data_IF_414496190109
#
_entry.id   IF_414496190109
#
_cell.length_a   1.000
_cell.length_b   1.000
_cell.length_c   1.000
_cell.angle_alpha   90.00
_cell.angle_beta   90.00
_cell.angle_gamma   90.00
#
_symmetry.space_group_name_H-M   'P 1'
#
loop_
_entity.id
_entity.type
_entity.pdbx_description
1 polymer ?
#
# COMPACT_ATOMS: atom_id res chain seq x y z
N UNK A 1 -8.21 -16.91 -20.82
CA UNK A 1 -7.27 -16.78 -19.89
C UNK A 1 -7.31 -15.15 -19.85
N UNK A 2 -7.96 -14.73 -19.06
CA UNK A 2 -8.11 -12.99 -18.54
C UNK A 2 -6.34 -12.79 -18.29
N UNK A 3 -6.22 -11.76 -19.17
CA UNK A 3 -5.12 -10.93 -18.61
C UNK A 3 -5.29 -9.57 -17.29
N UNK A 4 -4.42 -9.84 -16.00
CA UNK A 4 -4.82 -8.62 -15.26
C UNK A 4 -3.81 -8.12 -15.47
N UNK A 5 -4.07 -6.74 -15.68
CA UNK A 5 -2.90 -5.64 -15.29
C UNK A 5 -1.89 -5.58 -14.25
N UNK A 6 -0.53 -5.38 -14.78
CA UNK A 6 0.20 -5.32 -13.20
C UNK A 6 1.44 -4.15 -13.14
N UNK A 7 1.39 -3.94 -12.25
CA UNK A 7 2.44 -2.41 -11.96
C UNK A 7 2.96 -2.79 -10.87
N UNK A 8 4.62 -2.62 -11.71
CA UNK A 8 5.31 -2.68 -10.58
C UNK A 8 6.31 -1.03 -9.58
N UNK A 9 5.97 -0.99 -8.81
CA UNK A 9 6.28 0.34 -8.17
C UNK A 9 6.81 0.91 -7.48
N UNK A 10 7.97 1.56 -6.99
CA UNK A 10 9.17 1.73 -5.92
C UNK A 10 8.53 3.04 -5.07
N UNK A 11 7.49 2.84 -4.10
CA UNK A 11 7.15 3.93 -3.50
C UNK A 11 8.53 4.71 -2.47
N UNK A 12 8.41 5.95 -2.32
CA UNK A 12 9.35 6.95 -1.96
C UNK A 12 11.13 7.02 -2.57
N UNK A 13 10.51 6.64 -3.91
CA UNK A 13 11.70 6.60 -4.86
C UNK A 13 12.16 7.92 -5.60
N UNK A 14 12.75 8.59 -5.60
CA UNK A 14 13.17 9.70 -6.68
C UNK A 14 14.34 9.50 -7.78
N UNK A 15 14.42 7.63 -7.78
CA UNK A 15 16.00 7.30 -9.04
C UNK A 15 15.28 6.46 -8.99
N UNK A 16 15.11 5.33 -10.39
CA UNK A 16 15.52 4.20 -10.27
C UNK A 16 16.72 2.89 -9.08
N UNK A 17 15.91 2.07 -8.78
CA UNK A 17 16.52 0.74 -7.97
C UNK A 17 16.60 1.36 -6.53
N UNK A 18 15.69 2.30 -6.09
CA UNK A 18 15.46 3.27 -4.49
C UNK A 18 14.07 2.81 -4.02
N UNK A 19 13.75 2.90 -2.83
CA UNK A 19 12.55 3.40 -2.58
C UNK A 19 11.87 1.65 -1.84
N UNK A 20 10.89 1.53 -1.95
CA UNK A 20 9.95 0.60 -1.56
C UNK A 20 8.97 -0.34 -2.42
N UNK A 21 9.02 -1.54 -2.96
CA UNK A 21 8.59 -2.10 -4.54
C UNK A 21 7.27 -2.40 -3.69
N UNK A 22 6.56 -2.09 -4.68
CA UNK A 22 4.89 -2.63 -4.33
C UNK A 22 4.15 -2.90 -5.77
N UNK A 23 3.41 -4.49 -6.20
CA UNK A 23 3.07 -4.59 -7.10
C UNK A 23 1.59 -4.12 -7.20
N UNK A 24 0.86 -3.59 -7.94
CA UNK A 24 -0.49 -3.25 -8.12
C UNK A 24 -1.07 -3.80 -8.74
N UNK A 25 -2.22 -4.61 -8.69
CA UNK A 25 -3.22 -5.54 -9.41
C UNK A 25 -4.61 -4.95 -9.43
N UNK A 26 -4.79 -3.99 -10.53
CA UNK A 26 -6.23 -3.71 -10.91
C UNK A 26 -7.55 -5.22 -11.17
N UNK A 27 -8.57 -5.24 -10.53
CA UNK A 27 -9.64 -6.47 -10.23
C UNK A 27 -11.02 -6.01 -10.88
N UNK A 28 -11.62 -6.74 -11.28
CA UNK A 28 -12.93 -6.39 -11.82
C UNK A 28 -13.79 -7.10 -10.07
N UNK A 29 -13.23 -8.19 -9.65
CA UNK A 29 -13.87 -8.84 -8.47
C UNK A 29 -11.88 -9.36 -7.53
N UNK A 30 -12.27 -9.49 -6.49
CA UNK A 30 -11.25 -10.21 -5.94
C UNK A 30 -11.30 -11.52 -6.46
N UNK A 31 -10.24 -12.28 -6.38
CA UNK A 31 -10.16 -13.57 -6.31
C UNK A 31 -10.44 -14.19 -5.40
N UNK A 32 -10.24 -15.57 -5.34
CA UNK A 32 -10.16 -16.75 -3.84
C UNK A 32 -8.98 -16.43 -3.42
N UNK A 33 -9.19 -16.14 -1.83
CA UNK A 33 -7.72 -15.42 -0.84
C UNK A 33 -7.04 -16.39 -1.44
N UNK A 34 -6.52 -17.93 -1.43
CA UNK A 34 -5.43 -18.47 -2.02
C UNK A 34 -5.08 -18.10 -3.20
N UNK A 35 -5.44 -17.86 -4.02
CA UNK A 35 -5.40 -17.26 -4.93
C UNK A 35 -4.37 -15.72 -5.20
N UNK A 36 -5.16 -15.29 -4.56
CA UNK A 36 -4.65 -13.51 -4.33
C UNK A 36 -2.99 -13.88 -3.30
N UNK A 37 -2.99 -14.71 -2.35
CA UNK A 37 -1.96 -14.92 -1.58
C UNK A 37 -0.39 -15.76 -3.00
N UNK A 38 -1.03 -16.51 -3.62
CA UNK A 38 -0.12 -17.28 -4.15
C UNK A 38 0.48 -16.13 -5.58
N UNK A 39 -0.81 -15.63 -6.44
CA UNK A 39 0.12 -14.24 -6.94
C UNK A 39 0.94 -13.41 -6.13
N UNK A 40 0.75 -13.10 -4.87
CA UNK A 40 1.95 -12.42 -4.51
C UNK A 40 3.41 -12.76 -3.49
N UNK A 41 2.95 -13.81 -3.63
CA UNK A 41 3.88 -15.25 -3.16
C UNK A 41 4.82 -15.28 -4.61
N UNK A 42 4.21 -15.23 -5.45
CA UNK A 42 5.25 -15.22 -7.09
C UNK A 42 5.78 -13.98 -7.36
N UNK A 43 5.08 -12.53 -7.19
CA UNK A 43 5.57 -11.61 -7.44
C UNK A 43 6.66 -11.43 -6.59
N UNK A 44 6.85 -11.94 -5.57
CA UNK A 44 8.04 -12.02 -3.99
C UNK A 44 8.79 -10.45 -3.94
N UNK A 45 7.76 -9.35 -3.79
CA UNK A 45 7.98 -8.16 -3.54
C UNK A 45 7.66 -7.78 -2.29
N UNK A 46 7.90 -6.67 -1.52
CA UNK A 46 6.94 -6.71 0.11
C UNK A 46 6.03 -6.60 -0.06
N UNK A 47 5.03 -6.19 -0.74
CA UNK A 47 3.49 -6.24 -1.06
C UNK A 47 3.20 -5.97 -2.42
N UNK A 48 2.04 -7.30 -2.37
CA UNK A 48 1.18 -6.85 -3.79
C UNK A 48 -0.12 -6.31 -3.21
N UNK A 49 -0.74 -5.40 -3.52
CA UNK A 49 -1.94 -4.35 -4.00
C UNK A 49 -2.72 -4.82 -4.98
N UNK A 50 -4.29 -5.69 -4.51
CA UNK A 50 -5.01 -5.88 -5.19
C UNK A 50 -6.46 -4.81 -5.31
N UNK A 51 -6.44 -3.96 -6.40
CA UNK A 51 -7.23 -2.93 -5.84
C UNK A 51 -8.69 -3.27 -7.11
N UNK A 52 -10.13 -2.79 -6.56
CA UNK A 52 -10.92 -3.16 -7.59
C UNK A 52 -12.03 -1.42 -7.06
N UNK A 53 -11.95 -0.97 -8.23
CA UNK A 53 -13.05 -0.08 -9.03
C UNK A 53 -14.44 0.32 -8.24
N UNK A 54 -14.52 0.71 -7.60
CA UNK A 54 -16.21 0.70 -6.73
C UNK A 54 -17.20 1.92 -7.46
N UNK A 55 -16.24 3.20 -7.57
CA UNK A 55 -16.62 4.22 -7.99
C UNK A 55 -16.28 5.24 -8.88
N UNK A 56 -15.99 6.24 -9.21
CA UNK A 56 -14.71 7.03 -9.94
C UNK A 56 -13.99 7.87 -8.27
N UNK A 57 -13.27 7.07 -8.45
CA UNK A 57 -12.05 7.43 -7.41
C UNK A 57 -12.30 6.54 -6.09
N UNK A 58 -13.20 6.07 -6.09
CA UNK A 58 -13.15 4.76 -5.05
C UNK A 58 -13.03 3.62 -5.44
N UNK A 59 -11.95 2.81 -4.13
CA UNK A 59 -11.47 1.78 -4.66
C UNK A 59 -11.51 0.73 -3.57
N UNK A 60 -11.84 -0.81 -3.29
CA UNK A 60 -11.90 -1.93 -2.46
C UNK A 60 -10.45 -2.00 -2.50
N UNK A 61 -9.23 -2.19 -1.55
CA UNK A 61 -7.78 -2.57 -1.20
C UNK A 61 -7.97 -3.41 -0.34
N UNK A 62 -7.25 -4.45 -1.17
CA UNK A 62 -6.52 -5.73 0.00
C UNK A 62 -5.12 -5.67 0.17
N UNK A 63 -4.20 -5.86 0.87
CA UNK A 63 -2.16 -6.11 0.74
C UNK A 63 -2.33 -7.33 1.27
N UNK A 64 -0.74 -7.77 0.45
CA UNK A 64 -0.70 -9.20 0.73
C UNK A 64 1.03 -9.04 0.89
N UNK A 65 1.11 -9.81 2.11
CA UNK A 65 3.02 -9.78 1.55
C UNK A 65 3.03 -11.06 0.68
N UNK A 66 4.42 -12.07 0.13
CA UNK A 66 4.58 -13.32 0.22
C UNK A 66 3.82 -14.19 0.58
N UNK A 67 3.21 -14.17 2.08
CA UNK A 67 3.52 -15.19 3.28
C UNK A 67 1.85 -15.03 3.51
N UNK A 68 1.42 -13.69 4.02
CA UNK A 68 0.01 -13.52 4.65
C UNK A 68 -0.63 -12.13 4.06
N UNK A 69 -1.82 -12.17 4.14
CA UNK A 69 -2.71 -10.91 3.94
C UNK A 69 -1.91 -9.69 5.11
N UNK A 70 -2.15 -8.48 5.32
CA UNK A 70 -1.81 -7.83 6.00
C UNK A 70 -3.05 -6.41 6.58
N UNK A 71 -3.46 -6.08 7.25
CA UNK A 71 -4.31 -5.32 7.88
C UNK A 71 -4.50 -3.91 6.98
N UNK A 72 -2.78 -3.45 6.75
CA UNK A 72 -2.84 -1.82 6.26
C UNK A 72 -1.25 -2.10 6.31
N UNK A 73 -1.29 -1.57 5.29
CA UNK A 73 -0.01 -0.97 4.01
C UNK A 73 0.24 0.22 3.88
N UNK A 74 1.47 1.35 3.70
CA UNK A 74 1.34 2.33 3.73
C UNK A 74 2.27 2.78 2.35
N UNK A 75 3.06 2.08 2.14
CA UNK A 75 4.15 1.97 0.97
C UNK A 75 3.02 1.47 -0.18
N UNK A 76 2.16 -0.21 -0.27
CA UNK A 76 1.34 -0.27 -1.18
C UNK A 76 0.01 0.50 -1.44
N UNK A 77 -0.27 1.20 -0.47
CA UNK A 77 -1.68 2.08 -1.08
C UNK A 77 -0.97 3.55 -1.40
N UNK A 78 0.16 3.58 -1.50
CA UNK A 78 0.95 5.24 -1.71
C UNK A 78 0.96 4.28 -3.63
N UNK A 79 1.97 3.27 -3.80
CA UNK A 79 1.88 2.77 -4.80
C UNK A 79 0.95 2.65 -5.59
N UNK A 80 -0.34 2.21 -5.42
CA UNK A 80 -1.62 1.78 -5.70
C UNK A 80 -2.49 3.14 -6.17
N UNK A 81 -2.61 4.26 -5.52
CA UNK A 81 -2.64 5.60 -5.87
C UNK A 81 -1.95 6.40 -6.85
N UNK A 82 -0.62 5.84 -6.75
CA UNK A 82 0.47 6.48 -7.97
C UNK A 82 -0.10 5.68 -9.49
N UNK A 83 -0.34 4.69 -9.48
CA UNK A 83 -1.07 3.39 -10.22
C UNK A 83 -2.39 3.86 -10.91
N UNK A 84 -3.14 4.61 -10.05
CA UNK A 84 -4.17 5.01 -10.34
C UNK A 84 -4.24 6.19 -11.27
N UNK A 85 -3.27 7.29 -10.73
CA UNK A 85 -3.24 8.44 -11.40
C UNK A 85 -2.77 8.77 -12.47
N UNK A 86 -1.65 7.46 -12.91
CA UNK A 86 -0.52 7.78 -13.28
C UNK A 86 -0.95 6.66 -14.86
N UNK A 87 -1.65 5.68 -14.57
CA UNK A 87 -1.93 4.82 -15.77
C UNK A 87 -3.59 4.26 -15.52
N UNK A 88 -4.03 4.55 -14.91
CA UNK A 88 -5.65 4.07 -14.90
C UNK A 88 -6.21 5.47 -15.37
N UNK A 89 -5.91 6.56 -15.41
CA UNK A 89 -6.26 7.70 -15.91
C UNK A 89 -7.08 8.52 -15.46
N UNK A 90 -7.05 8.44 -13.67
CA UNK A 90 -8.00 9.34 -13.13
C UNK A 90 -7.37 11.11 -12.52
N UNK A 91 -8.45 11.70 -12.93
CA UNK A 91 -8.20 13.22 -13.28
C UNK A 91 -8.57 13.76 -11.95
N UNK A 92 -9.17 12.85 -11.07
CA UNK A 92 -9.59 13.91 -9.56
C UNK A 92 -8.10 13.85 -9.07
N UNK A 93 -8.70 14.38 -7.61
CA UNK A 93 -7.56 15.02 -6.78
C UNK A 93 -7.12 13.92 -5.18
N UNK A 94 -8.36 13.66 -5.36
CA UNK A 94 -8.29 12.31 -3.99
C UNK A 94 -8.92 11.02 -4.28
N UNK A 95 -8.15 10.19 -4.01
CA UNK A 95 -8.58 8.71 -4.40
C UNK A 95 -9.12 8.13 -2.79
N UNK A 96 -10.18 7.85 -2.24
CA UNK A 96 -10.62 6.49 -1.30
C UNK A 96 -10.60 5.24 -1.51
N UNK A 97 -9.60 4.78 -0.57
CA UNK A 97 -9.77 2.79 -0.67
C UNK A 97 -10.59 2.75 0.76
N UNK A 98 -10.90 1.50 0.27
CA UNK A 98 -11.92 0.94 1.27
C UNK A 98 -11.38 -0.23 1.81
N UNK A 99 -10.89 -0.35 3.03
CA UNK A 99 -10.63 -1.57 3.30
C UNK A 99 -11.73 -2.64 4.27
N UNK A 100 -10.90 -3.45 4.49
CA UNK A 100 -11.93 -4.62 5.02
C UNK A 100 -11.28 -3.95 7.12
N UNK A 101 -10.32 -4.00 7.12
CA UNK A 101 -10.08 -3.75 9.07
C UNK A 101 -9.31 -2.35 8.98
N UNK A 102 -9.13 -2.04 8.39
CA UNK A 102 -8.61 -0.51 8.22
C UNK A 102 -9.62 0.91 8.00
N UNK A 103 -10.66 0.60 7.58
CA UNK A 103 -11.76 1.71 7.16
C UNK A 103 -11.45 1.88 5.92
N UNK A 104 -11.36 3.52 6.00
CA UNK A 104 -11.36 4.50 4.39
C UNK A 104 -9.59 5.07 4.48
N UNK A 105 -8.88 5.18 3.72
CA UNK A 105 -7.70 5.38 3.88
C UNK A 105 -7.92 6.77 2.67
N UNK A 106 -7.75 8.07 2.73
CA UNK A 106 -7.81 8.53 1.45
C UNK A 106 -5.93 9.19 1.28
N UNK A 107 -6.10 9.29 -0.02
CA UNK A 107 -4.34 9.54 -0.82
C UNK A 107 -5.24 11.13 -1.85
N UNK A 108 -3.98 12.04 -1.54
CA UNK A 108 -4.70 13.18 -2.52
C UNK A 108 -3.17 13.88 -3.01
N UNK A 109 -3.81 13.89 -4.56
CA UNK A 109 -2.52 14.62 -5.11
C UNK A 109 -2.17 15.80 -4.60
N UNK A 110 -1.06 16.34 -4.49
CA UNK A 110 -0.34 18.31 -3.56
C UNK A 110 0.02 18.61 -4.67
N UNK A 111 1.41 17.78 -5.29
CA UNK A 111 1.95 18.35 -5.94
C UNK A 111 2.29 17.30 -7.78
N UNK A 112 2.88 17.60 -8.73
CA UNK A 112 3.11 16.30 -9.69
C UNK A 112 4.29 15.27 -8.73
N UNK A 113 3.88 14.05 -8.89
CA UNK A 113 4.38 12.91 -8.30
C UNK A 113 4.22 12.69 -7.00
N UNK A 114 3.55 13.18 -5.97
CA UNK A 114 3.70 13.90 -4.41
C UNK A 114 2.31 13.57 -4.35
N UNK A 115 1.74 12.81 -3.34
CA UNK A 115 1.06 12.58 -2.41
C UNK A 115 0.59 12.91 -1.26
N UNK A 116 -0.07 12.73 -0.34
CA UNK A 116 0.03 12.88 0.64
C UNK A 116 -1.48 11.62 1.37
N UNK A 117 -0.99 11.22 2.02
CA UNK A 117 -1.82 10.22 2.95
C UNK A 117 -2.53 10.51 3.84
N UNK A 118 -3.92 10.19 4.29
CA UNK A 118 -4.47 10.50 5.51
C UNK A 118 -4.34 8.90 6.11
N UNK A 119 -4.07 8.34 7.48
CA UNK A 119 -4.01 7.10 7.68
C UNK A 119 -4.40 7.11 9.52
N UNK A 120 -4.62 5.79 9.50
CA UNK A 120 -5.51 6.10 11.31
C UNK A 120 -3.83 6.01 12.12
N UNK A 121 -3.73 6.73 12.86
CA UNK A 121 -2.77 7.01 14.37
C UNK A 121 -3.64 5.75 15.02
N UNK A 122 -2.40 4.63 15.41
CA UNK A 122 -2.44 4.17 16.94
C UNK A 122 -2.59 4.81 17.82
N UNK A 123 -2.83 4.75 19.08
CA UNK A 123 -2.57 5.00 20.40
C UNK A 123 -1.29 4.88 20.68
N UNK A 124 -0.67 5.75 21.49
CA UNK A 124 0.67 5.33 21.73
C UNK A 124 0.95 5.33 23.28
N UNK A 125 1.53 4.83 24.21
CA UNK A 125 1.48 4.75 25.56
C UNK A 125 3.27 5.16 25.46
N UNK A 126 3.50 6.17 26.15
CA UNK A 126 4.71 6.38 27.50
C UNK A 126 5.26 4.85 27.78
N UNK A 127 6.15 4.40 27.88
CA UNK A 127 7.02 3.27 28.77
C UNK A 127 8.56 3.85 28.94
N UNK A 128 8.98 3.26 29.83
CA UNK A 128 10.43 3.42 30.18
C UNK A 128 11.19 2.78 29.30
N UNK A 129 12.37 3.69 29.20
CA UNK A 129 13.53 2.81 28.30
C UNK A 129 13.82 2.12 28.84
N UNK A 130 14.49 0.70 28.74
CA UNK A 130 14.84 -0.03 28.98
C UNK A 130 16.63 -0.29 28.85
N UNK A 131 17.19 -0.46 29.34
CA UNK A 131 18.64 -1.46 28.26
C UNK A 131 18.47 -2.24 27.48
N UNK A 132 17.72 -3.09 27.37
CA UNK A 132 17.46 -4.35 26.28
C UNK A 132 16.64 -3.23 24.78
N UNK A 133 15.70 -2.24 25.41
CA UNK A 133 15.26 -1.40 24.01
C UNK A 133 16.25 -0.35 24.07
N UNK A 134 17.70 0.16 24.64
CA UNK A 134 18.05 1.05 23.61
C UNK A 134 19.20 -0.06 23.69
N UNK A 135 19.65 -1.16 23.82
CA UNK A 135 20.54 -1.91 23.06
C UNK A 135 19.91 -2.23 21.92
N UNK A 136 18.48 -2.52 21.72
CA UNK A 136 18.19 -2.90 20.33
C UNK A 136 17.89 -1.27 19.36
N UNK A 137 18.16 -0.32 20.06
CA UNK A 137 18.09 0.69 19.16
C UNK A 137 19.69 0.87 18.23
N UNK A 138 20.40 0.72 19.36
CA UNK A 138 22.16 0.78 19.49
C UNK A 138 22.51 2.61 20.28
N UNK A 139 21.44 3.25 20.56
CA UNK A 139 21.84 4.20 21.17
C UNK A 139 20.25 4.59 22.47
N UNK A 140 20.76 5.38 23.65
CA UNK A 140 19.45 5.58 24.14
C UNK A 140 18.81 6.84 24.01
N UNK A 141 17.55 6.51 23.45
CA UNK A 141 16.63 7.74 23.17
C UNK A 141 16.75 9.14 23.64
N UNK A 142 16.38 10.28 23.16
CA UNK A 142 16.57 11.52 23.99
C UNK A 142 15.29 11.75 24.49
#
# INVERSE_FOLDING_TARGET
MTAIPFYQIDAFATQPFEGNQACVMPLEAFLPDETLQAIAAENNVAETAFIIEKAPGVFALRWFTPAIEVPLCGHATLASAHAIYQHMGFDGDEITFETAQSGKLMVKRTEPGRYEMDFPAPEVTQIEITEEVAAALGAWPL
#
